data_IF_336539690191
#
_entry.id   IF_336539690191
#
_cell.length_a   1.000
_cell.length_b   1.000
_cell.length_c   1.000
_cell.angle_alpha   90.00
_cell.angle_beta   90.00
_cell.angle_gamma   90.00
#
_symmetry.space_group_name_H-M   'P 1'
#
loop_
_entity.id
_entity.type
_entity.pdbx_description
1 polymer ?
#
# COMPACT_ATOMS: atom_id res chain seq x y z
N UNK A 1 16.17 -40.04 -34.89
CA UNK A 1 16.52 -38.26 -35.58
C UNK A 1 16.16 -37.68 -34.75
N UNK A 2 16.17 -36.14 -34.41
CA UNK A 2 15.37 -35.04 -34.28
C UNK A 2 15.81 -34.59 -35.58
N UNK A 3 15.43 -33.30 -35.92
CA UNK A 3 15.82 -32.07 -35.61
C UNK A 3 14.07 -31.20 -35.40
N UNK A 4 13.90 -30.31 -34.88
CA UNK A 4 14.55 -29.28 -34.48
C UNK A 4 13.59 -28.17 -34.05
N UNK A 5 13.92 -26.96 -32.88
CA UNK A 5 12.55 -26.26 -32.66
C UNK A 5 12.56 -24.72 -33.31
N UNK A 6 11.70 -24.58 -33.52
CA UNK A 6 11.32 -22.79 -33.55
C UNK A 6 10.39 -22.31 -33.51
N UNK A 7 10.58 -21.52 -31.63
CA UNK A 7 9.33 -20.67 -31.23
C UNK A 7 9.45 -19.87 -31.77
N UNK A 8 8.21 -18.93 -32.07
CA UNK A 8 8.72 -17.68 -32.77
C UNK A 8 7.55 -16.83 -32.02
N UNK A 9 8.53 -15.97 -31.24
CA UNK A 9 7.75 -14.97 -30.51
C UNK A 9 7.53 -13.63 -30.45
N UNK A 10 6.38 -12.86 -30.85
CA UNK A 10 6.57 -11.58 -31.35
C UNK A 10 5.97 -10.62 -30.33
N UNK A 11 6.91 -9.65 -29.58
CA UNK A 11 6.36 -8.89 -29.02
C UNK A 11 6.05 -7.88 -29.72
N UNK A 12 5.37 -6.96 -29.80
CA UNK A 12 4.74 -5.76 -30.61
C UNK A 12 4.81 -4.74 -29.36
N UNK A 13 5.84 -4.32 -29.07
CA UNK A 13 6.01 -2.86 -28.60
C UNK A 13 5.84 -1.59 -29.28
N UNK A 14 4.96 -0.42 -29.76
CA UNK A 14 4.95 0.21 -30.27
C UNK A 14 4.45 1.64 -29.61
N UNK A 15 5.04 2.12 -28.76
CA UNK A 15 4.83 4.00 -28.00
C UNK A 15 4.96 4.77 -29.13
N UNK A 16 4.39 5.41 -29.64
CA UNK A 16 4.74 6.85 -30.19
C UNK A 16 3.70 7.97 -30.35
N UNK A 17 3.99 8.63 -29.75
CA UNK A 17 2.62 9.44 -28.96
C UNK A 17 1.95 10.27 -30.05
N UNK A 18 0.14 10.75 -29.55
CA UNK A 18 -0.89 11.70 -29.93
C UNK A 18 -0.36 13.12 -29.51
N UNK A 19 0.84 14.15 -29.95
CA UNK A 19 0.56 15.25 -29.99
C UNK A 19 -0.77 16.04 -30.66
N UNK A 20 -1.59 16.41 -30.11
CA UNK A 20 -2.69 17.12 -30.23
C UNK A 20 -1.69 18.98 -30.89
N UNK A 21 -1.78 18.86 -32.28
CA UNK A 21 -1.43 20.16 -32.49
C UNK A 21 -2.08 20.85 -34.00
N UNK A 22 -3.27 21.50 -33.48
CA UNK A 22 -4.10 22.51 -34.47
C UNK A 22 -5.05 23.42 -34.08
N UNK A 23 -4.46 24.92 -34.73
CA UNK A 23 -5.07 26.28 -33.49
C UNK A 23 -6.20 26.34 -34.43
N UNK A 24 -6.77 27.50 -34.60
CA UNK A 24 -5.82 28.90 -34.97
C UNK A 24 -6.82 29.79 -33.83
N UNK A 25 -5.89 31.34 -33.53
CA UNK A 25 -6.65 32.33 -33.33
C UNK A 25 -5.05 33.47 -33.53
N UNK A 26 -4.98 34.12 -34.18
CA UNK A 26 -3.97 35.33 -34.08
C UNK A 26 -5.16 36.33 -33.23
N UNK A 27 -4.26 37.34 -32.74
CA UNK A 27 -3.89 38.66 -32.85
C UNK A 27 -3.04 39.28 -32.80
N UNK A 28 -1.85 40.25 -33.53
CA UNK A 28 -0.86 40.64 -33.32
C UNK A 28 -1.38 42.20 -32.54
N UNK A 29 -0.23 42.63 -31.83
CA UNK A 29 -0.17 43.74 -31.09
C UNK A 29 1.23 44.14 -30.71
N UNK A 30 1.88 44.95 -31.01
CA UNK A 30 3.19 45.45 -30.87
C UNK A 30 3.12 47.05 -30.86
N UNK A 31 3.44 47.88 -29.46
CA UNK A 31 3.37 48.81 -28.92
C UNK A 31 4.56 49.05 -28.16
N UNK A 32 5.48 50.12 -28.26
CA UNK A 32 7.23 49.84 -27.88
C UNK A 32 6.70 51.10 -26.70
N UNK A 33 7.99 51.58 -25.80
CA UNK A 33 8.13 52.09 -24.39
C UNK A 33 8.51 53.83 -24.41
N UNK A 34 8.54 53.79 -22.87
CA UNK A 34 9.75 53.85 -22.31
C UNK A 34 9.91 54.32 -21.15
N UNK A 35 11.13 54.35 -20.15
CA UNK A 35 11.94 54.88 -19.09
C UNK A 35 11.38 55.02 -18.28
N UNK A 36 12.54 54.73 -16.89
CA UNK A 36 12.81 55.38 -15.63
C UNK A 36 12.40 56.10 -14.80
N UNK A 37 11.64 55.91 -13.50
CA UNK A 37 12.92 56.66 -11.93
C UNK A 37 11.80 56.36 -10.76
N UNK A 38 12.74 55.88 -10.01
CA UNK A 38 12.60 56.79 -8.17
C UNK A 38 11.85 56.34 -7.19
N UNK A 39 12.67 55.25 -6.41
CA UNK A 39 12.53 55.46 -4.83
C UNK A 39 11.64 55.27 -3.84
N UNK A 40 11.70 54.53 -2.77
CA UNK A 40 11.60 53.74 -2.20
C UNK A 40 10.42 54.11 -0.84
N UNK A 41 9.43 52.87 -1.01
CA UNK A 41 8.47 53.55 0.39
C UNK A 41 8.01 52.22 1.21
N UNK A 42 8.76 52.61 2.94
CA UNK A 42 8.88 51.18 3.71
C UNK A 42 7.30 50.78 4.17
N UNK A 43 7.17 49.68 4.44
CA UNK A 43 6.40 49.37 5.44
C UNK A 43 5.73 47.99 4.76
N UNK A 44 5.34 46.78 5.55
CA UNK A 44 5.49 46.77 7.08
C UNK A 44 6.54 45.30 7.03
N UNK A 45 7.52 45.11 8.16
CA UNK A 45 8.27 44.30 8.70
C UNK A 45 6.96 42.76 8.92
N UNK A 46 7.10 41.64 8.03
CA UNK A 46 5.87 40.39 8.50
C UNK A 46 6.78 40.15 9.96
N UNK A 47 5.70 40.57 11.19
CA UNK A 47 5.55 40.10 12.49
C UNK A 47 6.29 38.72 12.57
N UNK A 48 7.38 37.75 12.93
CA UNK A 48 7.46 36.64 13.35
C UNK A 48 5.93 35.68 14.05
N UNK A 49 5.36 35.19 12.71
CA UNK A 49 4.71 34.08 13.40
C UNK A 49 4.92 33.56 14.85
N UNK A 50 3.71 33.79 15.59
CA UNK A 50 4.37 33.75 17.24
C UNK A 50 4.01 32.17 17.04
N UNK A 51 4.94 30.96 17.50
CA UNK A 51 4.85 29.82 17.56
C UNK A 51 3.46 29.66 18.89
N UNK A 52 2.11 29.61 18.87
CA UNK A 52 1.45 29.86 19.28
C UNK A 52 1.67 28.23 20.09
N UNK A 53 2.18 27.95 21.39
CA UNK A 53 1.93 26.86 22.27
C UNK A 53 0.67 26.03 22.18
N UNK A 54 0.37 25.71 21.03
CA UNK A 54 -1.14 25.21 21.03
C UNK A 54 -1.13 24.31 22.37
N UNK A 55 -1.89 24.17 22.95
CA UNK A 55 -2.71 23.68 24.14
C UNK A 55 -3.45 22.20 23.19
N UNK A 56 -2.32 20.58 23.50
CA UNK A 56 -2.47 19.66 23.00
C UNK A 56 -4.02 19.82 23.41
N UNK A 57 -4.89 19.05 22.67
CA UNK A 57 -5.95 18.27 22.72
C UNK A 57 -5.85 17.31 23.26
N UNK A 58 -6.72 17.09 24.53
CA UNK A 58 -7.00 16.12 25.31
C UNK A 58 -7.51 14.60 24.60
N UNK A 59 -6.23 13.67 24.38
CA UNK A 59 -6.78 12.90 23.53
C UNK A 59 -6.86 11.28 24.72
N UNK A 60 -8.29 11.06 24.95
CA UNK A 60 -8.21 9.88 25.65
C UNK A 60 -7.71 8.47 25.44
N UNK A 61 -6.57 8.69 26.06
CA UNK A 61 -5.57 7.47 25.52
C UNK A 61 -5.99 5.95 26.31
N UNK A 62 -5.64 5.15 25.58
CA UNK A 62 -5.62 3.45 26.39
C UNK A 62 -4.08 3.82 27.28
N UNK A 63 -3.98 3.09 28.68
CA UNK A 63 -3.43 2.86 29.25
C UNK A 63 -2.02 2.00 28.88
N UNK A 64 -1.04 2.73 28.86
CA UNK A 64 0.23 1.97 28.40
C UNK A 64 0.90 2.73 26.71
N UNK A 65 -0.11 3.62 26.23
CA UNK A 65 0.12 4.47 24.62
C UNK A 65 0.42 5.72 25.18
N UNK A 66 1.92 5.98 24.58
CA UNK A 66 2.10 7.88 24.64
C UNK A 66 2.00 8.05 23.60
N UNK A 67 1.55 10.01 24.03
CA UNK A 67 0.91 10.70 23.33
C UNK A 67 1.39 11.34 22.21
N UNK A 68 2.78 10.71 22.47
CA UNK A 68 3.56 11.48 21.73
C UNK A 68 4.30 10.04 20.17
N UNK A 69 3.30 9.11 20.60
CA UNK A 69 3.94 8.25 19.61
C UNK A 69 2.27 7.86 18.51
N UNK A 70 1.38 9.09 18.87
CA UNK A 70 -0.35 9.13 18.74
C UNK A 70 -0.46 10.49 17.59
N UNK A 71 -0.75 9.97 16.63
CA UNK A 71 -1.36 11.48 15.43
C UNK A 71 -2.28 11.28 15.46
N UNK A 72 -3.59 12.13 15.86
CA UNK A 72 -4.47 12.66 15.41
C UNK A 72 -4.73 12.42 14.09
N UNK A 73 -6.19 11.93 13.40
CA UNK A 73 -6.24 11.54 11.92
C UNK A 73 -6.90 13.27 11.49
N UNK A 74 -7.53 14.15 12.85
CA UNK A 74 -7.19 15.70 11.79
C UNK A 74 -5.92 16.29 11.47
N UNK A 75 -5.03 15.32 12.43
CA UNK A 75 -3.60 15.67 11.69
C UNK A 75 -2.62 15.41 10.27
N UNK A 76 -3.47 14.31 9.84
CA UNK A 76 -2.81 13.90 8.66
C UNK A 76 -3.08 14.94 7.30
N UNK A 77 -2.29 14.75 6.29
CA UNK A 77 -3.01 15.54 5.40
C UNK A 77 -3.68 14.91 4.39
N UNK A 78 -4.65 15.20 3.49
CA UNK A 78 -5.91 14.98 3.13
C UNK A 78 -5.67 13.33 2.76
N UNK A 79 -4.72 13.58 1.77
CA UNK A 79 -4.48 11.91 1.35
C UNK A 79 -4.43 10.79 2.32
N UNK A 80 -3.47 11.48 3.40
CA UNK A 80 -2.75 10.19 4.33
C UNK A 80 -4.51 10.00 5.01
N UNK A 81 -5.12 10.95 4.92
CA UNK A 81 -6.26 10.39 5.88
C UNK A 81 -7.00 9.56 4.99
N UNK A 82 -7.31 9.68 3.47
CA UNK A 82 -7.90 8.86 3.05
C UNK A 82 -7.45 7.49 2.78
N UNK A 83 -5.75 7.25 2.53
CA UNK A 83 -5.56 6.16 2.90
C UNK A 83 -5.68 5.11 4.02
N UNK A 84 -5.47 6.27 5.14
CA UNK A 84 -5.80 5.71 6.45
C UNK A 84 -7.63 4.99 6.49
N UNK A 85 -8.08 5.69 6.26
CA UNK A 85 -10.17 5.46 6.14
C UNK A 85 -9.82 3.88 5.41
N UNK A 86 -9.22 4.13 3.99
CA UNK A 86 -9.37 2.73 3.11
C UNK A 86 -8.92 1.62 3.72
N UNK A 87 -7.77 1.65 4.69
CA UNK A 87 -7.17 0.42 5.28
C UNK A 87 -7.74 0.19 6.39
N UNK A 88 -8.37 1.27 6.86
CA UNK A 88 -9.37 0.61 8.47
C UNK A 88 -10.21 -0.77 8.13
N UNK A 89 -9.90 -1.42 9.49
CA UNK A 89 -10.59 -2.69 8.99
C UNK A 89 -10.50 -3.70 7.77
N UNK A 90 -9.77 -3.37 6.52
CA UNK A 90 -9.71 -4.08 5.51
C UNK A 90 -9.24 -5.14 5.52
N UNK A 91 -9.31 -6.57 5.15
CA UNK A 91 -9.16 -7.95 5.09
C UNK A 91 -7.50 -8.03 4.51
N UNK A 92 -6.96 -6.60 3.31
CA UNK A 92 -6.07 -6.91 3.02
C UNK A 92 -5.24 -5.71 2.72
N UNK A 93 -4.11 -5.35 2.45
CA UNK A 93 -2.76 -4.63 2.55
C UNK A 93 -3.38 -3.31 1.40
N UNK A 94 -3.22 -2.07 2.04
CA UNK A 94 -4.23 -1.34 0.89
C UNK A 94 -2.75 -0.40 0.56
N UNK A 95 -2.49 -0.30 -0.89
CA UNK A 95 -1.07 -0.01 -1.27
C UNK A 95 -1.06 1.67 -1.18
N UNK A 96 -0.37 2.41 -1.22
CA UNK A 96 -0.15 3.88 -0.78
C UNK A 96 0.03 4.06 -2.48
N UNK A 97 -0.26 5.62 -2.65
CA UNK A 97 -0.38 6.27 -3.67
C UNK A 97 0.17 6.96 -3.88
N UNK A 98 1.61 7.29 -2.86
CA UNK A 98 2.41 8.47 -3.07
C UNK A 98 3.57 8.23 -2.37
N UNK A 99 5.02 8.56 -2.61
CA UNK A 99 6.32 7.70 -1.42
C UNK A 99 5.85 9.06 -0.22
N UNK A 100 5.25 9.97 -0.28
CA UNK A 100 4.80 11.27 1.05
C UNK A 100 4.06 10.46 1.79
N UNK A 101 3.14 9.56 1.82
CA UNK A 101 2.39 8.58 2.18
C UNK A 101 3.17 7.69 2.67
N UNK A 102 4.19 7.23 2.09
CA UNK A 102 5.03 6.22 2.05
C UNK A 102 5.66 6.41 3.92
N UNK A 103 6.59 7.95 3.55
CA UNK A 103 7.41 8.69 4.25
C UNK A 103 6.50 8.47 5.93
N UNK A 104 5.18 9.11 5.76
CA UNK A 104 4.18 9.31 6.74
C UNK A 104 3.84 8.10 7.75
N UNK A 105 3.39 6.76 6.90
CA UNK A 105 3.00 5.84 7.72
C UNK A 105 3.89 5.09 7.83
N UNK A 106 4.87 4.99 7.25
CA UNK A 106 6.42 4.10 7.77
C UNK A 106 7.26 4.38 9.27
N UNK A 107 6.96 5.59 10.01
CA UNK A 107 7.08 6.51 10.75
C UNK A 107 5.80 6.52 11.83
N UNK A 108 4.96 6.11 11.05
CA UNK A 108 3.41 6.46 12.37
C UNK A 108 2.66 5.00 12.41
N UNK A 109 2.68 5.26 13.92
CA UNK A 109 2.20 3.61 14.50
C UNK A 109 1.11 3.63 14.79
N UNK A 110 0.53 4.64 15.49
CA UNK A 110 -1.07 4.59 16.29
C UNK A 110 -1.70 6.40 15.61
N UNK A 111 -2.88 5.88 15.85
CA UNK A 111 -3.70 7.00 14.99
C UNK A 111 -4.87 7.19 16.18
N UNK A 112 -5.24 8.24 16.46
CA UNK A 112 -6.46 8.55 17.27
C UNK A 112 -7.47 9.21 16.06
N UNK A 113 -8.39 8.48 16.33
CA UNK A 113 -9.98 8.30 15.27
C UNK A 113 -10.82 8.08 15.70
N UNK A 114 -12.64 8.58 15.80
CA UNK A 114 -13.33 8.41 16.43
C UNK A 114 -13.52 8.00 18.06
N UNK A 115 -12.47 8.51 18.86
CA UNK A 115 -12.68 8.25 20.41
C UNK A 115 -11.91 6.97 20.42
N UNK A 116 -11.16 6.44 19.14
CA UNK A 116 -10.18 5.23 19.61
C UNK A 116 -8.99 5.33 19.19
N UNK A 117 -8.08 4.74 19.63
CA UNK A 117 -6.64 4.57 19.30
C UNK A 117 -6.69 3.11 17.85
N UNK A 118 -6.04 3.50 16.84
CA UNK A 118 -5.77 2.62 16.01
C UNK A 118 -4.68 2.45 15.89
N UNK A 119 -4.10 1.00 15.33
CA UNK A 119 -2.79 0.51 15.18
C UNK A 119 -2.65 0.40 13.71
N UNK A 120 -1.24 1.11 13.32
CA UNK A 120 -0.94 1.25 11.49
C UNK A 120 0.43 0.10 11.51
N UNK A 121 -0.17 -0.58 10.69
CA UNK A 121 1.22 -1.03 9.82
C UNK A 121 1.75 -0.92 9.09
N UNK A 122 3.29 -0.77 8.40
CA UNK A 122 3.31 -0.62 7.08
C UNK A 122 4.55 -1.43 6.77
N UNK A 123 3.99 -1.77 5.23
CA UNK A 123 4.76 -3.08 4.76
C UNK A 123 5.50 -2.24 3.44
N UNK A 124 6.81 -2.48 2.94
CA UNK A 124 6.86 -2.55 1.17
C UNK A 124 6.93 -3.65 0.23
N UNK A 125 6.40 -4.62 1.01
CA UNK A 125 6.02 -6.02 0.27
C UNK A 125 5.78 -7.19 1.26
N UNK A 126 4.72 -7.84 0.97
CA UNK A 126 4.97 -9.09 1.30
C UNK A 126 4.68 -9.98 0.65
N UNK A 127 4.49 -11.76 1.08
CA UNK A 127 4.53 -12.75 0.60
C UNK A 127 3.21 -12.51 -0.46
N UNK A 128 3.42 -13.64 -1.44
CA UNK A 128 2.12 -13.61 -2.59
C UNK A 128 1.87 -14.82 -2.84
N UNK A 129 1.28 -15.54 -3.49
CA UNK A 129 1.22 -17.02 -4.07
C UNK A 129 0.27 -16.57 -5.39
N UNK A 130 1.05 -17.39 -6.07
CA UNK A 130 0.46 -17.63 -7.57
C UNK A 130 -0.12 -19.39 -7.51
N UNK A 131 -1.09 -19.43 -8.10
CA UNK A 131 -1.43 -21.11 -8.34
C UNK A 131 -1.92 -20.94 -9.84
N UNK A 132 -0.98 -21.89 -10.59
CA UNK A 132 -1.17 -22.22 -11.74
C UNK A 132 -1.45 -23.98 -11.53
N UNK A 133 -2.13 -24.56 -12.83
CA UNK A 133 -2.10 -25.81 -12.75
C UNK A 133 -1.37 -26.55 -14.18
N UNK A 134 -0.64 -27.08 -13.72
CA UNK A 134 1.00 -28.23 -14.34
C UNK A 134 1.09 -29.75 -14.13
N UNK A 135 1.94 -29.67 -15.24
CA UNK A 135 2.47 -31.15 -15.14
C UNK A 135 3.79 -31.32 -13.77
N UNK A 136 2.96 -31.47 -13.00
CA UNK A 136 4.19 -32.26 -11.47
C UNK A 136 4.99 -33.46 -11.80
N UNK A 137 6.45 -33.34 -11.58
CA UNK A 137 7.68 -34.09 -11.63
C UNK A 137 6.91 -35.41 -10.78
N UNK A 138 7.83 -36.40 -11.14
CA UNK A 138 7.29 -37.97 -10.52
C UNK A 138 7.82 -37.30 -9.21
N UNK A 139 8.61 -37.20 -8.60
CA UNK A 139 9.02 -36.77 -7.42
C UNK A 139 8.68 -35.97 -6.58
N UNK A 140 7.95 -34.97 -6.63
CA UNK A 140 6.96 -33.70 -6.14
C UNK A 140 6.24 -34.47 -5.27
N UNK A 141 6.19 -33.91 -3.97
CA UNK A 141 5.27 -34.17 -2.82
C UNK A 141 3.98 -33.72 -3.52
N UNK A 142 3.16 -34.43 -3.57
CA UNK A 142 1.58 -33.79 -3.63
C UNK A 142 0.79 -33.73 -2.48
N UNK A 143 0.28 -32.68 -2.03
CA UNK A 143 -0.30 -32.36 -0.91
C UNK A 143 -1.73 -32.47 -1.19
N UNK A 144 -2.70 -33.12 -0.24
CA UNK A 144 -3.90 -33.38 -0.52
C UNK A 144 -4.52 -32.25 0.04
N UNK A 145 -5.60 -31.53 -0.55
CA UNK A 145 -6.18 -30.14 -0.07
C UNK A 145 -6.98 -30.60 1.02
N UNK A 146 -7.53 -31.53 1.91
CA UNK A 146 -8.40 -32.33 2.71
C UNK A 146 -7.10 -31.58 4.21
N UNK A 147 -5.61 -32.15 3.38
CA UNK A 147 -4.95 -32.18 4.79
C UNK A 147 -4.20 -30.68 5.28
N UNK A 148 -4.67 -29.85 3.80
CA UNK A 148 -4.25 -28.48 4.93
C UNK A 148 -4.78 -27.71 5.60
N UNK A 149 -4.83 -26.77 6.39
CA UNK A 149 -5.52 -26.16 7.91
C UNK A 149 -6.34 -25.20 7.15
N UNK A 150 -7.48 -25.36 8.29
CA UNK A 150 -8.72 -24.01 7.61
C UNK A 150 -7.62 -22.88 7.07
N UNK A 151 -7.01 -22.09 8.32
CA UNK A 151 -6.24 -21.03 7.45
C UNK A 151 -5.88 -21.35 5.63
N UNK A 152 -4.74 -22.06 5.14
CA UNK A 152 -3.97 -22.54 4.16
C UNK A 152 -5.16 -22.94 3.26
N UNK A 153 -6.39 -23.90 3.57
CA UNK A 153 -7.66 -24.29 2.74
C UNK A 153 -8.09 -22.87 2.19
N UNK A 154 -8.47 -21.75 3.10
CA UNK A 154 -8.93 -20.55 2.71
C UNK A 154 -8.25 -19.47 1.96
N UNK A 155 -6.82 -19.32 2.50
CA UNK A 155 -5.98 -19.40 1.34
C UNK A 155 -5.47 -19.55 0.02
N UNK A 156 -5.58 -20.59 0.18
CA UNK A 156 -5.31 -21.76 -1.35
C UNK A 156 -6.59 -21.25 -2.20
N UNK A 157 -7.91 -21.30 -1.66
CA UNK A 157 -9.00 -21.33 -2.61
C UNK A 157 -9.19 -19.79 -2.77
N UNK A 158 -8.73 -18.76 -1.77
CA UNK A 158 -8.63 -17.18 -2.46
C UNK A 158 -7.70 -17.06 -3.50
N UNK A 159 -6.68 -17.78 -3.52
CA UNK A 159 -5.42 -17.80 -4.32
C UNK A 159 -6.10 -18.29 -5.88
N UNK A 160 -6.50 -19.55 -5.47
CA UNK A 160 -6.87 -20.27 -7.05
C UNK A 160 -8.09 -19.52 -7.60
N UNK A 161 -9.09 -19.19 -7.00
CA UNK A 161 -10.10 -18.82 -7.93
C UNK A 161 -9.66 -16.84 -8.34
N UNK A 162 -8.76 -16.24 -7.58
CA UNK A 162 -8.43 -14.81 -7.81
C UNK A 162 -7.18 -14.88 -8.92
N UNK A 163 -6.78 -13.75 -9.18
CA UNK A 163 -5.00 -13.03 -9.62
C UNK A 163 -4.23 -13.25 -9.08
N UNK A 164 -3.65 -14.43 -8.04
CA UNK A 164 -2.78 -14.12 -7.16
C UNK A 164 -3.22 -13.08 -5.92
N UNK A 165 -3.27 -13.78 -4.94
CA UNK A 165 -3.26 -12.61 -3.33
C UNK A 165 -2.18 -12.94 -2.87
N UNK A 166 -2.04 -11.42 -2.09
CA UNK A 166 -1.29 -11.37 -0.91
C UNK A 166 -2.23 -11.71 0.21
N UNK A 167 -1.55 -12.62 1.33
CA UNK A 167 -2.19 -12.64 2.81
C UNK A 167 -1.80 -11.59 3.40
N UNK A 168 -3.06 -10.90 3.56
CA UNK A 168 -3.08 -10.01 4.61
C UNK A 168 -2.68 -9.92 6.07
N UNK A 169 -2.02 -9.22 6.54
CA UNK A 169 -1.46 -9.07 7.61
C UNK A 169 -1.74 -10.13 8.44
N UNK A 170 -3.67 -10.32 8.90
CA UNK A 170 -4.23 -11.45 9.82
C UNK A 170 -3.52 -12.82 9.32
N UNK A 171 -2.74 -12.81 7.67
CA UNK A 171 -2.78 -14.37 7.07
C UNK A 171 -1.12 -14.26 6.94
N UNK A 172 -0.10 -13.41 7.75
CA UNK A 172 1.24 -13.44 8.37
C UNK A 172 1.62 -14.75 8.71
N UNK A 173 2.08 -15.23 7.94
CA UNK A 173 2.90 -17.11 8.52
C UNK A 173 2.00 -18.06 8.17
N UNK A 174 0.82 -18.02 7.17
CA UNK A 174 0.51 -18.98 6.71
C UNK A 174 0.72 -19.41 5.18
N UNK A 175 2.09 -20.12 5.69
CA UNK A 175 2.75 -21.18 4.14
C UNK A 175 1.77 -21.93 3.57
N UNK A 176 1.76 -22.01 1.87
CA UNK A 176 0.87 -23.14 1.12
C UNK A 176 1.97 -23.60 0.67
N UNK A 177 1.73 -25.35 1.01
CA UNK A 177 2.66 -26.32 0.28
C UNK A 177 2.52 -25.99 -1.48
N UNK A 178 3.79 -25.99 -1.99
CA UNK A 178 4.39 -26.39 -3.50
C UNK A 178 3.28 -26.80 -4.34
N UNK A 179 3.04 -27.91 -4.02
CA UNK A 179 1.90 -28.39 -4.56
C UNK A 179 0.69 -29.17 -3.70
N UNK A 180 -0.95 -28.77 -4.34
CA UNK A 180 -1.86 -28.95 -3.65
C UNK A 180 -2.66 -29.65 -4.59
N UNK A 181 -3.30 -31.13 -4.52
CA UNK A 181 -4.21 -31.84 -5.03
C UNK A 181 -5.72 -31.40 -4.54
N UNK A 182 -6.12 -30.92 -5.64
CA UNK A 182 -7.79 -30.49 -5.43
C UNK A 182 -8.74 -31.04 -6.46
N UNK A 183 -9.83 -31.66 -6.53
CA UNK A 183 -10.92 -31.89 -7.23
C UNK A 183 -10.24 -32.39 -8.70
N UNK A 184 -9.30 -33.70 -8.45
CA UNK A 184 -8.71 -34.10 -9.45
C UNK A 184 -7.96 -33.39 -9.86
N UNK A 185 -7.13 -32.21 -10.10
CA UNK A 185 -6.71 -31.35 -10.81
C UNK A 185 -5.05 -31.39 -9.29
N UNK A 186 -4.24 -30.88 -10.42
CA UNK A 186 -2.77 -30.89 -9.53
C UNK A 186 -2.25 -29.11 -9.49
N UNK A 187 -2.44 -28.50 -8.66
CA UNK A 187 -2.18 -26.89 -8.54
C UNK A 187 -0.87 -26.88 -7.95
N UNK A 188 -0.04 -26.06 -8.91
CA UNK A 188 1.85 -25.60 -8.44
C UNK A 188 1.26 -24.22 -7.81
N UNK A 189 1.65 -24.01 -6.89
CA UNK A 189 1.84 -22.81 -5.74
C UNK A 189 3.29 -22.30 -6.00
N UNK A 190 3.26 -21.32 -6.44
CA UNK A 190 4.23 -20.17 -6.38
C UNK A 190 4.18 -19.07 -5.62
N UNK A 191 5.36 -19.03 -4.76
CA UNK A 191 5.33 -18.07 -3.96
C UNK A 191 6.27 -17.35 -3.90
N UNK A 192 6.17 -15.71 -4.11
CA UNK A 192 6.82 -14.92 -4.39
C UNK A 192 6.96 -13.59 -2.98
N UNK A 193 7.29 -12.35 -3.63
CA UNK A 193 7.23 -11.24 -3.13
C UNK A 193 6.21 -10.52 -3.71
N UNK A 194 4.75 -9.83 -3.55
CA UNK A 194 4.51 -8.50 -4.21
C UNK A 194 5.42 -7.37 -3.32
N UNK A 195 5.72 -6.51 -4.57
CA UNK A 195 6.85 -5.40 -4.18
C UNK A 195 5.48 -4.45 -4.14
N UNK A 196 4.97 -3.73 -3.42
CA UNK A 196 4.10 -2.34 -3.39
C UNK A 196 5.07 -1.24 -4.02
N UNK A 197 4.39 -0.63 -4.73
CA UNK A 197 5.56 0.82 -5.37
C UNK A 197 5.68 1.61 -4.49
N UNK A 198 5.20 2.25 -3.50
CA UNK A 198 5.06 3.27 -2.36
C UNK A 198 4.79 2.28 -1.01
N UNK A 199 4.49 1.14 -0.85
CA UNK A 199 4.32 0.57 0.17
C UNK A 199 3.04 0.45 0.35
N UNK A 200 2.44 0.27 1.60
CA UNK A 200 1.02 -0.19 1.81
C UNK A 200 1.09 -0.59 3.12
N UNK A 201 0.09 -0.10 3.87
CA UNK A 201 -0.80 -0.15 5.24
C UNK A 201 -1.86 -1.07 5.73
N UNK A 202 -2.11 -1.40 6.90
CA UNK A 202 -2.83 -2.15 7.47
C UNK A 202 -3.28 -1.10 8.46
N UNK A 203 -4.65 -1.33 9.30
CA UNK A 203 -5.21 -0.10 10.02
C UNK A 203 -6.29 -1.06 10.84
N UNK A 204 -5.89 -1.51 11.89
CA UNK A 204 -6.66 -2.25 13.21
C UNK A 204 -7.23 -1.84 14.20
N UNK A 205 -8.42 -1.46 14.76
CA UNK A 205 -8.29 -1.29 15.88
C UNK A 205 -7.71 -1.71 17.41
N UNK A 206 -6.52 -0.68 17.89
CA UNK A 206 -5.31 -1.14 18.78
C UNK A 206 -5.96 -1.72 19.71
N UNK A 207 -5.88 -3.21 20.39
CA UNK A 207 -5.94 -3.65 21.56
C UNK A 207 -4.69 -4.16 22.24
N UNK A 208 -5.17 -3.63 23.82
CA UNK A 208 -4.36 -3.44 24.55
C UNK A 208 -4.01 -5.45 24.78
N UNK A 209 -2.51 -5.99 24.93
CA UNK A 209 -2.02 -7.16 25.09
C UNK A 209 -2.35 -6.90 26.49
N UNK A 210 -3.46 -7.95 26.27
CA UNK A 210 -3.29 -8.57 27.91
C UNK A 210 -2.41 -9.46 28.52
N UNK A 211 -1.76 -8.77 29.70
CA UNK A 211 -0.54 -9.19 30.31
C UNK A 211 -1.12 -10.23 31.19
N UNK A 212 -0.76 -11.57 30.54
CA UNK A 212 -1.48 -12.70 31.67
C UNK A 212 -0.30 -12.66 32.99
N UNK A 213 -1.43 -11.96 33.77
CA UNK A 213 -0.56 -12.13 35.45
C UNK A 213 -0.24 -14.02 35.27
N UNK A 214 1.09 -14.18 35.23
CA UNK A 214 1.10 -16.05 35.68
C UNK A 214 0.68 -15.60 37.71
N UNK A 215 -0.08 -16.01 38.50
CA UNK A 215 -0.39 -16.36 39.29
C UNK A 215 0.36 -17.59 39.56
#
# INVERSE_FOLDING_TARGET
MRPAHAVALCVVVTLAGCATFGGPATDTGTETPPAESATPAAGPTAGPTTAGTETPVPLDLPEGIDRDEVTPAWGLSEGDRESFEAARGADEWVELESSGAAETFNDLRYVYADGRVWEVWYTYGTPAYLVDTGNVSADERVVAYGTLSTEQQRLFDRVRTGSGCCPGPDQEGVELPATVRYDDETYLVESGTRSFAHGAIDVDPYEPRRTVTEE
#
